data_IF_456256891810
#
_entry.id   IF_456256891810
#
_cell.length_a   1.000
_cell.length_b   1.000
_cell.length_c   1.000
_cell.angle_alpha   90.00
_cell.angle_beta   90.00
_cell.angle_gamma   90.00
#
_symmetry.space_group_name_H-M   'P 1'
#
loop_
_entity.id
_entity.type
_entity.pdbx_description
1 polymer ?
#
# COMPACT_ATOMS: atom_id res chain seq x y z
N UNK A 1 144.35 38.42 -86.24
CA UNK A 1 145.49 38.00 -85.55
C UNK A 1 145.04 38.01 -83.88
N UNK A 2 144.38 36.55 -83.24
CA UNK A 2 144.93 36.61 -82.00
C UNK A 2 145.81 35.78 -81.70
N UNK A 3 146.72 36.47 -81.13
CA UNK A 3 148.25 35.92 -80.29
C UNK A 3 147.52 35.06 -79.03
N UNK A 4 147.42 33.95 -79.46
CA UNK A 4 147.55 32.57 -78.34
C UNK A 4 148.85 32.29 -78.39
N UNK A 5 149.63 32.55 -77.26
CA UNK A 5 151.05 32.20 -76.88
C UNK A 5 150.96 30.37 -76.72
N UNK A 6 151.55 29.85 -77.29
CA UNK A 6 152.07 28.44 -77.14
C UNK A 6 153.77 28.45 -77.67
N UNK A 7 154.72 27.74 -76.76
CA UNK A 7 155.81 27.60 -76.57
C UNK A 7 156.59 26.60 -77.95
N UNK A 8 157.37 27.37 -79.11
CA UNK A 8 157.38 26.57 -80.93
C UNK A 8 156.41 26.16 -81.43
N UNK A 9 155.47 27.42 -82.24
CA UNK A 9 155.37 27.11 -83.77
C UNK A 9 154.58 28.12 -84.29
N UNK A 10 155.03 29.23 -85.52
CA UNK A 10 154.11 30.01 -85.89
C UNK A 10 153.10 29.48 -86.91
N UNK A 11 151.65 29.57 -86.70
CA UNK A 11 150.96 29.07 -88.07
C UNK A 11 150.48 30.78 -88.67
N UNK A 12 150.90 30.71 -89.88
CA UNK A 12 150.60 32.28 -90.95
C UNK A 12 148.87 31.82 -91.55
N UNK A 13 148.18 32.72 -91.51
CA UNK A 13 146.72 32.55 -92.31
C UNK A 13 146.85 33.19 -93.70
N UNK A 14 147.01 32.68 -94.75
CA UNK A 14 146.92 33.31 -95.56
C UNK A 14 145.48 33.13 -96.19
N UNK A 15 144.83 34.35 -96.43
CA UNK A 15 143.32 34.56 -97.34
C UNK A 15 143.87 34.74 -98.88
N UNK A 16 143.12 33.78 -99.99
CA UNK A 16 143.38 34.11 -101.42
C UNK A 16 142.34 34.70 -101.90
N UNK A 17 142.19 35.27 -102.70
CA UNK A 17 140.89 35.81 -103.43
C UNK A 17 140.69 35.05 -104.89
N UNK A 18 139.54 34.40 -104.88
CA UNK A 18 139.15 34.52 -106.38
C UNK A 18 138.48 33.09 -106.20
N UNK A 19 137.18 33.17 -106.57
CA UNK A 19 136.10 32.41 -107.30
C UNK A 19 134.25 32.48 -106.65
N UNK A 20 133.75 32.34 -107.38
CA UNK A 20 132.32 33.54 -107.36
C UNK A 20 131.57 32.23 -106.62
N UNK A 21 131.78 30.94 -105.78
CA UNK A 21 130.92 30.39 -105.11
C UNK A 21 131.68 29.91 -104.27
N UNK A 22 131.56 30.17 -103.17
CA UNK A 22 132.43 29.93 -101.70
C UNK A 22 133.48 30.44 -101.57
N UNK A 23 133.39 31.18 -100.38
CA UNK A 23 134.73 30.94 -99.57
C UNK A 23 134.50 30.54 -98.59
N UNK A 24 134.45 29.00 -98.65
CA UNK A 24 135.24 27.86 -97.23
C UNK A 24 136.40 28.41 -97.34
N UNK A 25 136.91 28.53 -96.20
CA UNK A 25 138.51 29.15 -95.36
C UNK A 25 138.65 27.95 -94.85
N UNK A 26 138.90 27.13 -96.09
CA UNK A 26 139.60 25.75 -95.37
C UNK A 26 141.33 26.21 -94.46
N UNK A 27 141.40 25.24 -93.28
CA UNK A 27 142.67 25.90 -92.83
C UNK A 27 142.75 24.30 -92.87
N UNK A 28 143.68 23.47 -93.44
CA UNK A 28 144.52 22.38 -93.96
C UNK A 28 145.99 23.15 -93.06
N UNK A 29 146.58 21.96 -91.96
CA UNK A 29 147.93 21.79 -91.45
C UNK A 29 148.03 20.67 -91.89
N UNK A 30 149.45 20.09 -92.36
CA UNK A 30 150.12 19.00 -92.61
C UNK A 30 150.91 18.65 -91.67
N UNK A 31 150.63 17.34 -91.14
CA UNK A 31 151.79 17.24 -89.86
C UNK A 31 152.76 16.43 -90.67
N UNK A 32 154.33 16.60 -90.63
CA UNK A 32 155.48 15.63 -91.21
C UNK A 32 154.81 14.61 -90.22
N UNK A 33 154.51 13.52 -90.37
CA UNK A 33 154.89 11.97 -89.77
C UNK A 33 153.87 11.56 -89.15
N UNK A 34 153.26 10.82 -89.87
CA UNK A 34 152.22 9.20 -89.78
C UNK A 34 150.80 10.13 -90.72
N UNK A 35 150.44 9.11 -91.33
CA UNK A 35 149.64 9.51 -92.42
C UNK A 35 148.00 9.24 -92.28
N UNK A 36 147.39 9.76 -91.74
CA UNK A 36 145.65 10.57 -91.56
C UNK A 36 145.40 11.93 -91.85
N UNK A 37 144.97 12.38 -92.92
CA UNK A 37 144.41 14.18 -92.86
C UNK A 37 142.93 13.92 -92.41
N UNK A 38 142.82 14.13 -91.01
CA UNK A 38 141.61 14.65 -90.13
C UNK A 38 141.68 16.07 -90.17
N UNK A 39 140.84 16.57 -90.83
CA UNK A 39 140.18 17.95 -91.20
C UNK A 39 139.70 18.57 -89.66
N UNK A 40 140.18 19.88 -89.16
CA UNK A 40 139.67 20.24 -87.93
C UNK A 40 138.36 20.54 -87.87
N UNK A 41 138.16 21.03 -88.56
CA UNK A 41 136.05 21.52 -89.30
C UNK A 41 135.46 20.53 -88.35
N UNK A 42 136.00 19.06 -88.62
CA UNK A 42 134.46 17.61 -88.44
C UNK A 42 134.71 17.51 -86.96
N UNK A 43 135.75 17.76 -86.36
CA UNK A 43 135.93 17.42 -84.93
C UNK A 43 135.75 19.16 -83.65
N UNK A 44 135.84 19.81 -84.32
CA UNK A 44 135.35 21.15 -83.89
C UNK A 44 133.70 21.48 -84.19
N UNK A 45 133.26 21.50 -85.04
CA UNK A 45 131.97 21.00 -85.87
C UNK A 45 130.88 20.56 -85.17
N UNK A 46 131.29 18.90 -84.73
CA UNK A 46 130.64 17.63 -84.24
C UNK A 46 130.76 18.24 -82.92
N UNK A 47 131.53 18.88 -81.94
CA UNK A 47 131.79 19.04 -80.42
C UNK A 47 130.86 19.96 -79.94
N UNK A 48 130.87 21.12 -80.81
CA UNK A 48 129.95 22.80 -81.07
C UNK A 48 128.27 21.99 -81.37
N UNK A 49 128.37 21.44 -81.80
CA UNK A 49 126.85 20.96 -82.46
C UNK A 49 126.00 19.92 -81.80
N UNK A 50 127.14 19.12 -81.06
CA UNK A 50 126.13 18.19 -80.43
C UNK A 50 126.29 18.49 -78.86
N UNK A 51 126.94 19.37 -78.17
CA UNK A 51 127.01 19.13 -77.06
C UNK A 51 126.61 20.70 -76.28
N UNK A 52 126.71 21.60 -77.05
CA UNK A 52 126.17 22.88 -76.78
C UNK A 52 125.12 23.12 -77.16
N UNK A 53 124.35 22.58 -78.77
CA UNK A 53 122.90 22.88 -78.48
C UNK A 53 121.93 22.39 -77.99
N UNK A 54 122.14 21.07 -77.29
CA UNK A 54 121.59 20.35 -76.70
C UNK A 54 120.76 20.37 -75.38
N UNK A 55 121.23 21.69 -74.89
CA UNK A 55 120.88 22.59 -73.43
C UNK A 55 120.10 23.24 -73.90
N UNK A 56 119.69 23.84 -75.35
CA UNK A 56 118.96 25.03 -75.94
C UNK A 56 118.06 24.56 -76.13
N UNK A 57 116.65 25.40 -75.15
CA UNK A 57 114.54 24.92 -75.68
C UNK A 57 114.14 26.40 -76.11
N UNK A 58 113.41 26.34 -76.80
CA UNK A 58 113.19 27.49 -77.13
C UNK A 58 111.53 27.30 -77.13
N UNK A 59 110.80 27.68 -76.15
CA UNK A 59 109.09 27.42 -75.17
C UNK A 59 109.68 26.02 -74.97
N UNK A 60 110.58 25.76 -74.02
CA UNK A 60 110.19 24.03 -73.88
C UNK A 60 110.28 23.04 -74.67
N UNK A 61 110.96 23.33 -75.79
CA UNK A 61 110.62 22.32 -76.94
C UNK A 61 112.75 22.46 -77.20
N UNK A 62 113.20 21.35 -77.09
CA UNK A 62 114.42 21.01 -77.47
C UNK A 62 115.13 21.64 -78.72
N UNK A 63 115.97 21.73 -78.72
CA UNK A 63 116.50 22.50 -80.55
C UNK A 63 117.61 20.93 -80.39
N UNK A 64 116.79 20.55 -81.75
CA UNK A 64 117.51 19.50 -82.58
C UNK A 64 118.06 19.74 -83.80
N UNK A 65 119.15 18.79 -83.94
CA UNK A 65 119.54 19.31 -85.77
C UNK A 65 118.41 19.56 -86.64
N UNK A 66 117.39 18.52 -86.12
CA UNK A 66 116.20 18.63 -87.02
C UNK A 66 115.21 19.80 -87.10
N UNK A 67 114.80 20.20 -86.23
CA UNK A 67 114.21 21.18 -85.63
C UNK A 67 114.66 22.79 -85.38
N UNK A 68 115.79 22.81 -85.82
CA UNK A 68 116.88 24.05 -85.44
C UNK A 68 116.40 25.11 -86.44
N UNK A 69 115.93 24.86 -88.05
CA UNK A 69 115.72 26.10 -88.90
C UNK A 69 113.94 25.93 -88.77
N UNK A 70 113.22 25.41 -88.13
CA UNK A 70 111.14 25.70 -87.76
C UNK A 70 111.66 26.54 -86.70
N UNK A 71 112.55 26.40 -85.48
CA UNK A 71 112.27 27.23 -84.08
C UNK A 71 112.60 28.19 -84.67
N UNK A 72 114.18 28.43 -85.56
CA UNK A 72 114.75 29.90 -85.54
C UNK A 72 113.88 30.51 -86.83
N UNK A 73 112.60 29.83 -87.15
CA UNK A 73 111.78 30.27 -88.67
C UNK A 73 110.91 31.06 -87.14
N UNK A 74 110.36 30.66 -86.00
CA UNK A 74 109.91 31.27 -85.42
C UNK A 74 110.53 32.49 -84.53
N UNK A 75 111.63 32.30 -84.15
CA UNK A 75 112.25 33.88 -83.45
C UNK A 75 112.65 34.87 -85.22
N UNK A 76 112.52 34.36 -85.61
CA UNK A 76 112.95 35.51 -87.04
C UNK A 76 111.63 35.66 -88.17
N UNK A 77 110.15 35.79 -87.10
CA UNK A 77 109.16 36.16 -87.48
C UNK A 77 108.87 37.75 -87.08
N UNK A 78 109.98 38.09 -86.53
CA UNK A 78 110.03 39.62 -86.03
C UNK A 78 111.15 40.41 -86.84
N UNK A 79 111.65 40.19 -88.12
CA UNK A 79 112.91 40.97 -88.52
C UNK A 79 112.81 40.84 -89.99
N UNK A 80 111.97 41.89 -91.04
CA UNK A 80 112.07 41.90 -92.70
C UNK A 80 113.32 41.62 -93.14
N UNK A 81 113.49 40.52 -93.82
CA UNK A 81 114.28 40.19 -94.75
C UNK A 81 113.75 40.05 -95.71
N UNK A 82 113.67 40.81 -96.56
CA UNK A 82 113.73 41.51 -98.09
C UNK A 82 114.09 39.82 -99.01
N UNK A 83 113.29 39.11 -99.28
CA UNK A 83 113.72 37.64 -99.92
C UNK A 83 112.82 36.31 -99.43
N UNK A 84 111.69 36.55 -100.22
CA UNK A 84 110.52 35.55 -100.77
C UNK A 84 110.74 33.99 -99.94
N UNK A 85 110.06 34.12 -99.03
CA UNK A 85 109.79 32.43 -98.57
C UNK A 85 108.26 32.97 -97.54
N UNK A 86 107.04 32.38 -98.49
CA UNK A 86 105.97 32.32 -97.93
C UNK A 86 105.37 31.42 -96.98
N UNK A 87 104.70 32.18 -95.86
CA UNK A 87 104.51 31.40 -94.45
C UNK A 87 102.90 31.28 -95.37
N UNK A 88 102.15 30.37 -95.07
CA UNK A 88 100.58 29.90 -95.51
C UNK A 88 99.98 30.06 -94.04
N UNK A 89 98.87 30.40 -93.55
CA UNK A 89 98.28 31.19 -92.17
C UNK A 89 96.99 31.15 -92.93
N UNK A 90 96.84 30.73 -94.34
CA UNK A 90 95.07 30.71 -94.44
C UNK A 90 94.02 30.15 -94.01
N UNK A 91 94.35 28.95 -93.38
CA UNK A 91 93.24 28.37 -92.28
C UNK A 91 93.15 29.21 -91.37
N UNK A 92 93.38 30.12 -90.31
CA UNK A 92 93.64 30.49 -89.34
C UNK A 92 93.14 31.88 -89.52
N UNK A 93 91.93 32.17 -88.42
CA UNK A 93 91.45 33.28 -88.02
C UNK A 93 92.45 34.73 -88.19
N UNK A 94 92.37 35.49 -88.67
CA UNK A 94 93.07 36.93 -88.19
C UNK A 94 92.92 37.57 -86.92
N UNK A 95 93.44 38.59 -86.34
CA UNK A 95 93.46 38.84 -84.97
C UNK A 95 92.18 39.84 -85.42
N UNK A 96 91.80 40.98 -87.05
CA UNK A 96 90.79 41.34 -87.19
C UNK A 96 89.56 40.70 -87.27
N UNK A 97 89.70 39.30 -88.26
CA UNK A 97 88.38 38.58 -88.16
C UNK A 97 87.76 38.04 -87.12
N UNK A 98 88.61 37.75 -85.93
CA UNK A 98 88.20 37.43 -84.69
C UNK A 98 87.24 38.89 -83.96
N UNK A 99 87.82 39.66 -84.08
CA UNK A 99 87.25 40.59 -83.73
C UNK A 99 86.00 41.48 -84.00
N UNK A 100 85.81 41.18 -85.47
CA UNK A 100 84.82 41.28 -86.11
C UNK A 100 83.65 40.10 -85.38
N UNK A 101 83.89 38.73 -85.34
CA UNK A 101 83.22 38.04 -84.97
C UNK A 101 82.57 37.65 -83.62
N UNK A 102 83.47 38.22 -82.82
CA UNK A 102 83.13 38.56 -81.16
C UNK A 102 82.16 40.09 -81.29
N UNK A 103 82.75 41.14 -81.74
CA UNK A 103 81.45 42.18 -81.78
C UNK A 103 80.40 42.19 -82.46
N UNK A 104 80.06 40.76 -82.92
CA UNK A 104 78.56 40.61 -83.46
C UNK A 104 78.11 39.49 -82.77
N UNK A 105 78.76 39.21 -82.04
CA UNK A 105 78.14 37.91 -80.46
C UNK A 105 77.10 38.87 -79.59
N UNK A 106 76.26 38.26 -79.41
CA UNK A 106 74.94 38.64 -78.39
C UNK A 106 75.58 37.47 -77.45
N UNK A 107 75.81 37.96 -75.57
CA UNK A 107 76.24 37.50 -74.86
C UNK A 107 74.89 36.27 -74.30
N UNK A 108 75.46 35.54 -73.51
CA UNK A 108 74.24 34.54 -72.64
C UNK A 108 73.74 35.14 -71.39
N UNK A 109 72.70 35.54 -71.27
CA UNK A 109 72.24 35.88 -69.51
C UNK A 109 71.63 34.59 -69.07
N UNK A 110 71.51 34.19 -68.26
CA UNK A 110 70.79 33.00 -67.24
C UNK A 110 69.63 33.08 -67.16
N UNK A 111 69.13 32.30 -67.66
CA UNK A 111 67.22 32.02 -67.73
C UNK A 111 66.77 32.62 -68.94
N UNK A 112 67.45 33.18 -70.22
CA UNK A 112 67.10 33.17 -70.98
C UNK A 112 67.97 32.60 -72.55
N UNK A 113 66.76 32.42 -73.48
CA UNK A 113 67.41 31.73 -74.45
C UNK A 113 68.14 33.27 -75.65
N UNK A 114 68.97 33.06 -76.72
CA UNK A 114 69.94 33.62 -77.30
C UNK A 114 68.93 34.41 -78.33
N UNK A 115 67.52 33.69 -78.60
CA UNK A 115 66.93 34.39 -79.66
C UNK A 115 66.48 35.63 -79.67
N UNK A 116 65.66 37.11 -80.46
CA UNK A 116 65.19 37.95 -80.20
C UNK A 116 63.33 38.04 -80.29
N UNK A 117 63.37 36.97 -78.89
CA UNK A 117 61.76 36.90 -79.01
C UNK A 117 61.92 38.68 -78.34
N UNK A 118 62.26 39.44 -78.88
CA UNK A 118 61.68 41.20 -78.63
C UNK A 118 60.21 41.46 -79.16
N UNK A 119 59.60 41.82 -78.00
CA UNK A 119 58.58 42.44 -78.42
C UNK A 119 58.98 43.78 -78.84
N UNK A 120 58.84 44.29 -79.51
CA UNK A 120 58.94 45.78 -80.26
C UNK A 120 58.52 46.82 -79.08
N UNK A 121 59.10 48.23 -79.10
CA UNK A 121 58.75 48.85 -77.84
C UNK A 121 57.44 49.51 -78.22
N UNK A 122 56.85 49.04 -79.88
CA UNK A 122 55.65 49.39 -79.65
C UNK A 122 54.95 48.17 -79.24
N UNK A 123 55.15 46.86 -79.12
CA UNK A 123 54.01 45.93 -78.61
C UNK A 123 54.74 45.63 -77.08
N UNK A 124 55.49 46.28 -76.46
CA UNK A 124 55.66 46.48 -75.00
C UNK A 124 54.97 47.75 -74.29
N UNK A 125 54.51 48.79 -75.04
CA UNK A 125 54.30 49.88 -75.19
C UNK A 125 52.59 49.61 -74.59
N UNK A 126 52.50 48.55 -76.08
CA UNK A 126 50.76 48.05 -76.33
C UNK A 126 50.36 47.38 -75.23
N UNK A 127 51.03 46.06 -74.58
CA UNK A 127 50.89 45.48 -73.48
C UNK A 127 50.64 46.36 -72.04
N UNK A 128 51.78 47.43 -72.29
CA UNK A 128 51.85 48.34 -70.73
C UNK A 128 50.70 48.98 -70.80
N UNK A 129 50.10 49.34 -72.45
CA UNK A 129 48.66 50.10 -72.15
C UNK A 129 47.49 49.34 -72.06
N UNK A 130 47.27 47.96 -71.90
CA UNK A 130 46.06 47.35 -71.82
C UNK A 130 45.51 47.42 -70.72
N UNK A 131 44.60 48.71 -70.76
CA UNK A 131 43.73 48.46 -69.49
C UNK A 131 42.61 47.37 -69.35
N UNK A 132 42.45 46.32 -70.26
CA UNK A 132 41.39 45.50 -70.27
C UNK A 132 40.90 44.27 -69.31
N UNK A 133 41.98 44.80 -68.29
CA UNK A 133 41.78 44.13 -67.05
C UNK A 133 40.91 45.06 -65.47
N UNK A 134 39.56 45.27 -65.68
CA UNK A 134 39.64 46.20 -64.29
C UNK A 134 38.88 45.07 -63.10
N UNK A 135 38.97 44.83 -62.28
CA UNK A 135 39.17 43.99 -61.47
C UNK A 135 38.30 44.47 -59.91
N UNK A 136 38.26 46.40 -60.29
CA UNK A 136 37.77 47.08 -59.15
C UNK A 136 36.53 46.41 -58.89
N UNK A 137 35.46 45.69 -59.50
CA UNK A 137 34.14 45.43 -59.16
C UNK A 137 34.26 44.24 -58.27
N UNK A 138 35.21 42.99 -59.00
CA UNK A 138 35.44 42.18 -58.02
C UNK A 138 36.00 42.31 -56.64
N UNK A 139 37.10 43.23 -57.04
CA UNK A 139 37.35 43.84 -54.96
C UNK A 139 36.37 44.51 -54.37
N UNK A 140 35.57 44.94 -55.20
CA UNK A 140 34.58 46.06 -54.02
C UNK A 140 33.80 44.85 -53.09
N UNK A 141 33.02 43.63 -54.57
CA UNK A 141 32.12 42.84 -54.18
C UNK A 141 32.98 41.87 -52.90
N UNK A 142 33.82 41.78 -52.98
CA UNK A 142 34.66 41.22 -51.87
C UNK A 142 34.92 41.32 -50.46
N UNK A 143 35.17 42.51 -50.78
CA UNK A 143 35.59 43.71 -49.15
C UNK A 143 33.73 43.76 -48.54
N UNK A 144 32.48 43.96 -49.84
CA UNK A 144 31.42 43.68 -49.34
C UNK A 144 31.13 42.79 -48.37
N UNK A 145 31.49 41.56 -49.21
CA UNK A 145 31.01 40.26 -48.80
C UNK A 145 31.54 39.91 -47.55
N UNK A 146 33.18 40.49 -47.62
CA UNK A 146 34.06 40.12 -46.25
C UNK A 146 33.03 41.08 -44.91
N UNK A 147 32.72 42.06 -45.18
CA UNK A 147 32.09 43.21 -44.28
C UNK A 147 30.67 42.13 -43.76
N UNK A 148 29.72 41.83 -44.89
CA UNK A 148 28.56 41.26 -44.81
C UNK A 148 29.15 40.09 -43.71
N UNK A 149 29.84 39.02 -43.80
CA UNK A 149 30.48 37.64 -43.04
C UNK A 149 30.61 38.51 -41.85
N UNK A 150 31.54 39.31 -41.77
CA UNK A 150 32.03 39.47 -40.42
C UNK A 150 30.59 40.02 -39.22
N UNK A 151 30.39 40.61 -40.05
CA UNK A 151 28.70 41.67 -39.11
C UNK A 151 28.00 40.65 -38.55
N UNK A 152 27.42 39.30 -39.86
CA UNK A 152 26.74 37.84 -39.40
C UNK A 152 27.31 37.20 -38.53
N UNK A 153 29.21 37.18 -38.45
CA UNK A 153 29.70 36.17 -36.86
C UNK A 153 29.45 36.83 -35.31
N UNK A 154 29.38 38.26 -35.97
CA UNK A 154 29.18 39.08 -34.62
C UNK A 154 27.44 38.82 -34.24
N UNK A 155 26.48 38.83 -35.47
CA UNK A 155 24.81 38.53 -34.78
C UNK A 155 25.33 37.04 -34.43
N UNK A 156 25.98 36.52 -34.71
CA UNK A 156 25.83 34.65 -34.97
C UNK A 156 26.49 34.59 -32.99
N UNK A 157 27.59 35.05 -33.36
CA UNK A 157 28.47 35.02 -31.77
C UNK A 157 27.83 35.50 -30.13
N UNK A 158 26.85 36.61 -30.95
CA UNK A 158 25.91 37.59 -29.89
C UNK A 158 24.76 36.36 -29.79
N UNK A 159 24.17 36.03 -30.51
CA UNK A 159 22.71 35.11 -30.35
C UNK A 159 23.39 33.36 -29.51
N UNK A 160 24.20 33.00 -29.76
CA UNK A 160 24.88 32.02 -28.78
C UNK A 160 25.04 32.20 -27.85
N UNK A 161 26.10 33.42 -27.62
CA UNK A 161 25.93 33.33 -25.69
C UNK A 161 24.87 34.12 -25.34
N UNK A 162 23.66 34.62 -26.23
CA UNK A 162 22.53 34.63 -25.28
C UNK A 162 21.98 33.45 -24.85
N UNK A 163 21.85 32.46 -25.83
CA UNK A 163 21.67 30.81 -25.94
C UNK A 163 22.05 30.06 -24.79
N UNK A 164 23.64 30.42 -24.48
CA UNK A 164 24.16 29.80 -23.74
C UNK A 164 23.98 30.24 -22.15
N UNK A 165 24.06 31.37 -22.18
CA UNK A 165 23.53 32.30 -20.43
C UNK A 165 21.87 31.57 -20.37
N UNK A 166 20.86 31.53 -20.96
CA UNK A 166 19.64 31.07 -20.94
C UNK A 166 19.56 29.77 -20.70
N UNK A 167 20.31 28.71 -21.05
CA UNK A 167 20.30 27.17 -21.20
C UNK A 167 21.29 27.06 -19.48
N UNK A 168 22.60 28.15 -18.95
CA UNK A 168 22.61 28.21 -17.80
C UNK A 168 21.84 28.09 -16.51
N UNK A 169 21.10 29.20 -16.68
CA UNK A 169 19.99 30.02 -16.46
C UNK A 169 19.18 28.74 -15.57
N UNK A 170 18.47 28.29 -16.55
CA UNK A 170 17.53 27.20 -16.81
C UNK A 170 17.95 25.73 -15.85
N UNK A 171 19.41 25.27 -16.25
CA UNK A 171 19.89 24.49 -15.53
C UNK A 171 20.37 25.07 -13.75
N UNK A 172 20.45 26.10 -13.35
CA UNK A 172 20.56 26.39 -11.82
C UNK A 172 18.60 26.73 -11.43
N UNK A 173 18.12 26.77 -12.21
CA UNK A 173 16.85 26.93 -11.43
C UNK A 173 16.04 25.72 -11.70
N UNK A 174 16.27 24.77 -12.48
CA UNK A 174 15.79 23.37 -12.53
C UNK A 174 16.60 22.17 -11.38
N UNK A 175 18.04 22.48 -11.27
CA UNK A 175 18.38 21.77 -10.30
C UNK A 175 18.43 22.60 -8.77
N UNK A 176 17.89 23.77 -8.67
CA UNK A 176 17.41 24.58 -7.55
C UNK A 176 15.81 23.53 -7.12
N UNK A 177 15.26 23.40 -8.54
CA UNK A 177 13.46 23.39 -8.29
C UNK A 177 13.93 21.41 -7.77
N UNK A 178 14.51 20.85 -8.10
CA UNK A 178 14.82 19.21 -7.91
C UNK A 178 15.48 19.36 -6.69
N UNK A 179 16.19 20.10 -6.10
CA UNK A 179 16.78 19.79 -4.79
C UNK A 179 15.61 20.67 -3.75
N UNK A 180 15.11 21.16 -3.77
CA UNK A 180 13.63 21.55 -2.89
C UNK A 180 12.62 20.20 -2.77
N UNK A 181 12.39 19.63 -4.07
CA UNK A 181 11.96 18.39 -4.07
C UNK A 181 11.95 17.73 -3.35
N UNK A 182 13.38 17.14 -3.45
CA UNK A 182 14.15 15.79 -2.81
C UNK A 182 13.78 16.55 -1.49
N UNK A 183 14.18 17.71 -0.80
CA UNK A 183 13.59 17.54 0.54
C UNK A 183 12.84 17.72 0.68
N UNK A 184 11.04 18.24 0.14
CA UNK A 184 10.06 17.79 0.15
C UNK A 184 9.59 16.53 0.43
N UNK A 185 10.23 15.23 -0.43
CA UNK A 185 9.70 14.03 -0.63
C UNK A 185 10.57 13.54 0.51
N UNK A 186 12.10 13.70 1.12
CA UNK A 186 12.92 12.96 2.10
C UNK A 186 12.24 13.45 3.35
N UNK A 187 11.32 14.23 3.29
CA UNK A 187 10.41 14.85 5.00
C UNK A 187 9.18 14.38 4.76
N UNK A 188 8.60 13.98 3.78
CA UNK A 188 7.02 13.91 3.38
C UNK A 188 7.13 12.21 4.33
N UNK A 189 5.82 12.80 5.65
CA UNK A 189 5.14 11.54 6.21
C UNK A 189 4.02 11.09 5.54
N UNK A 190 3.60 9.91 5.07
CA UNK A 190 2.72 9.19 4.56
C UNK A 190 1.87 8.81 5.75
N UNK A 191 0.15 9.35 5.02
CA UNK A 191 -0.99 9.56 6.06
C UNK A 191 -1.31 7.47 5.66
N UNK A 192 -1.71 7.29 7.50
CA UNK A 192 -2.31 5.79 7.47
C UNK A 192 -3.81 6.15 7.87
N UNK A 193 -5.08 5.62 7.47
CA UNK A 193 -5.86 5.41 7.61
C UNK A 193 -6.60 5.54 8.94
N UNK A 194 -6.97 6.32 9.66
CA UNK A 194 -7.44 6.08 11.23
C UNK A 194 -6.52 7.18 11.81
N UNK A 195 -5.22 7.59 11.58
CA UNK A 195 -4.50 8.50 12.42
C UNK A 195 -4.23 9.73 12.09
N UNK A 196 -3.65 10.99 12.97
CA UNK A 196 -3.35 12.58 12.59
C UNK A 196 -1.92 12.10 12.10
N UNK A 197 -1.38 13.16 11.17
CA UNK A 197 -0.11 13.21 10.83
C UNK A 197 0.88 14.29 11.87
N UNK A 198 0.65 13.72 13.16
CA UNK A 198 1.58 14.72 14.30
C UNK A 198 2.85 13.94 14.49
N UNK A 199 3.80 14.68 14.90
CA UNK A 199 5.11 14.20 15.40
C UNK A 199 5.04 13.21 16.41
N UNK A 200 4.27 12.62 17.11
CA UNK A 200 3.96 12.05 18.35
C UNK A 200 4.04 10.28 18.43
N UNK A 201 5.27 10.77 17.55
CA UNK A 201 6.25 9.04 16.97
C UNK A 201 6.60 9.27 17.86
N UNK A 202 6.54 8.31 19.23
CA UNK A 202 7.63 7.88 20.39
C UNK A 202 8.90 6.83 18.96
N UNK A 203 10.21 7.80 19.54
CA UNK A 203 11.37 7.09 18.94
C UNK A 203 11.12 5.30 19.03
N UNK A 204 12.45 4.52 18.84
CA UNK A 204 12.60 3.53 19.12
C UNK A 204 13.24 3.26 20.38
N UNK A 205 14.16 4.80 20.62
CA UNK A 205 14.59 4.31 21.91
C UNK A 205 13.25 4.45 23.46
N UNK A 206 12.40 5.86 23.04
CA UNK A 206 11.45 5.91 23.84
C UNK A 206 10.25 4.79 23.84
N UNK A 207 9.98 4.17 23.00
CA UNK A 207 9.21 2.76 22.73
C UNK A 207 10.21 1.37 23.43
N UNK A 208 11.40 1.29 23.12
CA UNK A 208 11.97 0.58 24.15
C UNK A 208 11.75 0.90 25.21
N UNK A 209 12.29 2.45 26.12
CA UNK A 209 12.17 2.89 27.10
C UNK A 209 10.96 2.48 27.84
N UNK A 210 9.60 2.63 27.72
CA UNK A 210 8.21 2.43 27.88
C UNK A 210 8.13 1.39 28.15
N UNK A 211 8.45 0.11 27.00
CA UNK A 211 8.53 -1.38 27.22
C UNK A 211 9.39 -1.91 28.68
N UNK A 212 10.28 -1.08 28.89
CA UNK A 212 11.69 -1.65 29.87
C UNK A 212 11.20 -1.21 30.92
N UNK A 213 10.16 0.23 31.09
CA UNK A 213 9.38 0.26 32.46
C UNK A 213 8.76 -0.41 33.36
N UNK A 214 9.83 -1.06 34.16
CA UNK A 214 8.99 -2.05 35.24
C UNK A 214 8.85 -1.23 36.80
N UNK A 215 9.19 -0.08 36.83
CA UNK A 215 8.90 0.84 37.60
C UNK A 215 7.12 0.59 38.35
N UNK A 216 6.36 -0.20 37.10
CA UNK A 216 5.00 -0.94 37.30
C UNK A 216 4.99 -1.98 38.04
N UNK A 217 5.47 -2.04 39.13
CA UNK A 217 4.78 -3.64 39.26
C UNK A 217 3.84 -3.95 39.91
N UNK A 218 2.65 -4.16 39.05
CA UNK A 218 1.08 -4.26 39.47
C UNK A 218 0.90 -5.65 40.30
N UNK A 219 2.21 -6.27 40.20
CA UNK A 219 1.77 -7.73 40.91
C UNK A 219 1.15 -7.77 42.31
N UNK A 220 1.79 -6.96 42.82
CA UNK A 220 0.29 -6.92 44.15
C UNK A 220 -0.93 -6.41 43.92
N UNK A 221 -0.91 -5.47 43.21
CA UNK A 221 -2.08 -4.80 42.87
C UNK A 221 -3.10 -6.08 42.33
N UNK A 222 -2.56 -7.05 41.37
CA UNK A 222 -3.00 -8.18 40.68
C UNK A 222 -3.75 -9.48 41.69
N UNK A 223 -2.48 -9.11 42.67
CA UNK A 223 -2.82 -9.91 43.87
C UNK A 223 -3.59 -9.93 45.12
N UNK A 224 -3.92 -8.51 45.02
CA UNK A 224 -4.94 -8.20 45.87
C UNK A 224 -6.14 -8.01 45.29
N UNK A 225 -6.19 -8.27 43.51
CA UNK A 225 -7.62 -7.88 43.28
C UNK A 225 -7.61 -9.53 43.35
N UNK A 226 -7.20 -10.67 42.92
CA UNK A 226 -7.63 -11.87 42.52
C UNK A 226 -7.64 -12.32 44.08
N UNK A 227 -7.12 -12.51 45.25
CA UNK A 227 -7.27 -12.36 46.78
C UNK A 227 -8.62 -11.89 47.39
N UNK A 228 -8.62 -10.23 46.91
CA UNK A 228 -10.55 -9.81 47.26
C UNK A 228 -11.61 -10.74 46.31
N UNK A 229 -11.46 -11.06 45.18
CA UNK A 229 -12.19 -11.99 44.27
C UNK A 229 -12.26 -13.04 44.92
N UNK A 230 -11.42 -13.71 45.14
CA UNK A 230 -12.24 -15.41 45.96
C UNK A 230 -12.80 -14.66 47.24
N UNK A 231 -12.12 -13.90 47.39
CA UNK A 231 -12.99 -13.67 49.25
C UNK A 231 -14.23 -13.55 49.16
N UNK A 232 -15.04 -12.24 47.93
CA UNK A 232 -16.15 -11.89 47.66
C UNK A 232 -16.49 -13.28 47.04
N UNK A 233 -16.33 -14.47 46.13
CA UNK A 233 -16.87 -15.66 46.04
C UNK A 233 -16.81 -16.36 47.10
N UNK A 234 -16.56 -16.36 48.25
CA UNK A 234 -16.22 -17.44 49.14
C UNK A 234 -17.67 -16.64 50.15
N UNK A 235 -17.53 -15.70 50.06
CA UNK A 235 -18.61 -14.46 51.33
C UNK A 235 -20.22 -14.90 50.30
N UNK A 236 -20.28 -14.89 49.11
CA UNK A 236 -21.35 -14.83 48.33
C UNK A 236 -21.99 -16.77 48.33
N UNK A 237 -20.93 -17.38 48.28
CA UNK A 237 -21.37 -18.84 48.47
C UNK A 237 -21.70 -19.17 50.08
N UNK A 238 -21.25 -18.63 51.13
CA UNK A 238 -21.65 -18.66 52.47
C UNK A 238 -22.91 -17.71 52.57
N UNK A 239 -23.43 -16.63 51.90
CA UNK A 239 -24.21 -15.73 52.10
C UNK A 239 -25.45 -17.00 51.76
N UNK A 240 -25.07 -17.13 49.92
CA UNK A 240 -26.60 -17.82 49.42
C UNK A 240 -26.63 -19.11 50.46
N UNK A 241 -26.03 -19.87 51.10
CA UNK A 241 -26.35 -20.87 51.81
C UNK A 241 -27.06 -20.51 53.22
N UNK A 242 -26.38 -19.46 53.84
CA UNK A 242 -27.32 -18.95 54.87
C UNK A 242 -28.83 -18.63 54.44
N UNK A 243 -28.68 -17.59 53.17
CA UNK A 243 -30.04 -17.75 52.20
C UNK A 243 -31.08 -18.63 52.82
N UNK A 244 -30.37 -19.99 51.73
CA UNK A 244 -31.43 -21.24 51.37
C UNK A 244 -31.44 -21.82 53.28
N UNK A 245 -30.45 -21.59 54.21
CA UNK A 245 -31.08 -22.23 55.11
C UNK A 245 -32.31 -21.28 56.47
N UNK A 246 -32.51 -20.13 55.44
CA UNK A 246 -33.46 -18.85 55.78
C UNK A 246 -34.88 -19.79 55.65
N UNK A 247 -34.71 -19.62 54.34
CA UNK A 247 -35.90 -19.67 53.56
C UNK A 247 -36.77 -21.22 53.97
N UNK A 248 -35.89 -22.00 54.34
CA UNK A 248 -36.24 -23.44 55.18
C UNK A 248 -37.16 -23.08 56.48
N UNK A 249 -36.60 -22.13 57.04
CA UNK A 249 -37.04 -21.73 58.51
C UNK A 249 -38.50 -20.69 58.14
N UNK A 250 -38.51 -20.24 56.89
CA UNK A 250 -39.96 -19.57 56.61
C UNK A 250 -41.00 -20.52 56.77
N UNK A 251 -42.01 -20.74 57.32
CA UNK A 251 -43.51 -21.41 56.85
C UNK A 251 -43.95 -21.54 56.40
N UNK A 252 -44.19 -21.88 54.65
CA UNK A 252 -44.26 -22.04 53.61
C UNK A 252 -46.01 -22.65 53.87
N UNK A 253 -46.81 -21.69 53.52
CA UNK A 253 -48.31 -22.34 53.44
C UNK A 253 -48.57 -23.73 52.41
N UNK A 254 -48.51 -25.10 53.73
CA UNK A 254 -48.65 -26.33 53.11
C UNK A 254 -50.46 -26.72 52.71
N UNK A 255 -50.59 -26.26 51.34
CA UNK A 255 -52.53 -26.72 51.98
C UNK A 255 -52.51 -28.22 51.83
N UNK A 256 -51.98 -28.99 52.03
CA UNK A 256 -51.55 -30.48 51.75
C UNK A 256 -51.56 -31.03 53.91
N UNK A 257 -51.38 -29.95 54.74
CA UNK A 257 -51.47 -29.94 56.09
C UNK A 257 -52.94 -29.15 56.67
N UNK A 258 -53.60 -28.59 56.01
CA UNK A 258 -55.05 -27.73 56.54
C UNK A 258 -55.48 -29.66 57.34
N UNK A 259 -54.91 -29.37 58.82
CA UNK A 259 -55.71 -30.65 59.93
C UNK A 259 -57.10 -30.75 59.12
N UNK A 260 -57.84 -31.53 59.80
CA UNK A 260 -59.02 -32.41 59.74
C UNK A 260 -59.86 -31.20 60.53
N UNK A 261 -58.89 -30.54 61.49
CA UNK A 261 -59.31 -29.18 61.48
C UNK A 261 -58.81 -27.85 61.17
N UNK A 262 -59.80 -27.58 59.91
CA UNK A 262 -59.68 -26.28 58.84
C UNK A 262 -59.65 -25.11 59.34
N UNK A 263 -59.30 -25.20 60.73
CA UNK A 263 -59.70 -23.41 61.41
C UNK A 263 -58.03 -23.47 61.78
N UNK A 264 -56.94 -23.95 61.55
CA UNK A 264 -55.69 -24.25 62.08
C UNK A 264 -54.50 -24.23 61.01
N UNK A 265 -53.81 -23.42 60.87
CA UNK A 265 -52.38 -23.16 59.99
C UNK A 265 -51.30 -23.78 60.77
N UNK A 266 -51.03 -24.81 60.64
CA UNK A 266 -49.66 -25.44 61.45
C UNK A 266 -48.37 -25.10 60.37
N UNK A 267 -46.74 -25.29 61.58
CA UNK A 267 -45.77 -24.82 60.71
C UNK A 267 -45.39 -26.28 60.95
N UNK A 268 -44.02 -26.62 59.58
CA UNK A 268 -43.64 -28.09 59.77
C UNK A 268 -42.61 -28.29 60.75
N UNK A 269 -43.04 -29.19 61.88
CA UNK A 269 -42.51 -30.02 62.35
C UNK A 269 -41.73 -31.12 62.07
N UNK A 270 -40.80 -30.97 62.42
CA UNK A 270 -39.81 -32.33 61.68
C UNK A 270 -40.87 -33.80 62.38
N UNK A 271 -40.73 -34.97 61.33
CA UNK A 271 -41.26 -35.50 62.16
C UNK A 271 -40.96 -36.44 63.54
N UNK A 272 -42.30 -35.84 64.64
CA UNK A 272 -41.56 -36.33 66.03
C UNK A 272 -42.36 -34.90 66.59
N UNK A 273 -42.57 -33.71 66.29
CA UNK A 273 -42.12 -32.36 66.96
C UNK A 273 -43.81 -32.02 66.92
N UNK A 274 -43.97 -31.44 67.96
CA UNK A 274 -45.17 -30.72 68.58
C UNK A 274 -45.62 -29.79 67.54
N UNK A 275 -46.88 -29.63 66.37
CA UNK A 275 -47.26 -28.73 65.66
C UNK A 275 -47.44 -27.62 66.39
N UNK A 276 -46.75 -26.53 65.94
CA UNK A 276 -46.80 -25.03 66.23
C UNK A 276 -48.31 -24.38 65.67
N UNK A 277 -48.97 -24.00 65.83
CA UNK A 277 -50.08 -23.47 65.42
C UNK A 277 -50.03 -22.07 65.02
N UNK A 278 -49.43 -21.58 63.86
CA UNK A 278 -49.20 -20.55 63.36
C UNK A 278 -50.25 -19.42 63.22
N UNK A 279 -51.50 -20.02 62.74
CA UNK A 279 -53.02 -19.09 62.76
C UNK A 279 -54.06 -19.65 63.13
N UNK A 280 -55.13 -19.41 63.98
CA UNK A 280 -56.13 -19.36 64.25
C UNK A 280 -57.52 -19.10 62.99
N UNK A 281 -57.95 -19.67 62.55
CA UNK A 281 -59.08 -19.09 61.87
C UNK A 281 -60.60 -19.20 62.50
N UNK A 282 -61.25 -18.50 63.09
CA UNK A 282 -62.50 -18.76 64.12
C UNK A 282 -63.65 -18.44 63.20
N UNK A 283 -64.62 -19.00 62.57
CA UNK A 283 -65.76 -18.93 62.50
C UNK A 283 -66.78 -18.67 63.42
N UNK A 284 -67.71 -17.95 63.97
CA UNK A 284 -68.40 -17.27 64.67
C UNK A 284 -69.81 -16.74 64.14
N UNK A 285 -71.03 -17.47 64.24
CA UNK A 285 -71.83 -17.33 63.73
C UNK A 285 -72.82 -16.35 64.72
N UNK A 286 -72.71 -15.08 64.00
CA UNK A 286 -73.45 -13.88 64.71
C UNK A 286 -74.82 -14.15 63.98
N UNK A 287 -75.86 -12.70 64.59
CA UNK A 287 -76.99 -13.22 63.55
C UNK A 287 -77.35 -12.29 62.88
N UNK A 288 -75.62 -11.47 62.40
CA UNK A 288 -75.69 -10.73 61.04
C UNK A 288 -75.11 -11.47 59.96
N UNK A 289 -74.36 -12.74 60.31
CA UNK A 289 -73.29 -13.33 59.04
C UNK A 289 -72.58 -13.77 59.83
N UNK A 290 -71.86 -14.73 58.88
CA UNK A 290 -70.70 -15.69 59.44
C UNK A 290 -69.46 -14.68 59.10
N UNK A 291 -68.25 -14.78 60.58
CA UNK A 291 -67.43 -13.77 60.35
C UNK A 291 -66.35 -15.04 59.59
N UNK A 292 -65.15 -14.54 59.29
CA UNK A 292 -63.56 -15.18 59.61
C UNK A 292 -62.71 -14.38 59.87
N UNK A 293 -62.42 -14.42 61.13
CA UNK A 293 -61.54 -13.86 62.03
C UNK A 293 -60.23 -14.52 62.13
N UNK A 294 -59.01 -14.02 61.68
CA UNK A 294 -57.69 -14.33 61.70
C UNK A 294 -57.30 -13.88 63.32
N UNK A 295 -56.34 -14.51 63.94
CA UNK A 295 -55.67 -14.28 65.09
C UNK A 295 -54.44 -14.55 64.95
N UNK A 296 -54.19 -13.36 65.82
CA UNK A 296 -52.10 -13.51 65.27
C UNK A 296 -51.36 -14.65 66.38
N UNK A 297 -50.35 -15.17 66.44
CA UNK A 297 -49.67 -16.10 67.32
C UNK A 297 -49.13 -15.50 68.68
N UNK A 298 -49.69 -16.28 69.57
CA UNK A 298 -49.06 -15.59 71.13
C UNK A 298 -49.84 -14.23 71.61
N UNK A 299 -50.47 -14.15 70.46
CA UNK A 299 -51.59 -12.56 71.19
C UNK A 299 -53.12 -12.61 70.40
N UNK A 300 -54.11 -12.59 71.47
CA UNK A 300 -55.65 -13.27 71.20
C UNK A 300 -56.00 -12.10 70.11
N UNK A 301 -55.51 -10.98 69.93
CA UNK A 301 -55.54 -9.85 68.94
C UNK A 301 -56.14 -10.41 67.60
N UNK A 302 -57.49 -9.54 67.53
CA UNK A 302 -57.99 -10.10 66.37
C UNK A 302 -57.22 -9.04 65.06
N UNK A 303 -57.23 -9.66 63.78
CA UNK A 303 -56.66 -9.11 62.61
C UNK A 303 -57.83 -8.63 62.27
N UNK A 304 -58.00 -7.80 60.92
CA UNK A 304 -59.40 -7.19 60.29
C UNK A 304 -60.18 -8.51 60.28
N UNK A 305 -60.95 -8.73 60.84
CA UNK A 305 -62.12 -9.36 59.91
C UNK A 305 -62.88 -9.35 58.80
N UNK A 306 -62.96 -10.71 58.22
CA UNK A 306 -64.01 -10.92 56.64
C UNK A 306 -65.38 -10.91 57.24
N UNK A 307 -66.63 -10.34 56.63
CA UNK A 307 -67.70 -10.77 57.36
C UNK A 307 -68.61 -11.29 55.40
N UNK A 308 -68.95 -12.26 56.03
CA UNK A 308 -69.47 -13.02 54.16
C UNK A 308 -71.04 -12.61 55.32
N UNK A 309 -71.99 -12.38 53.94
CA UNK A 309 -72.95 -11.51 54.15
C UNK A 309 -73.74 -12.67 53.82
N UNK A 310 -74.76 -12.51 54.74
CA UNK A 310 -75.88 -13.30 55.21
C UNK A 310 -76.78 -13.47 53.56
N UNK A 311 -77.24 -15.20 53.89
CA UNK A 311 -78.04 -14.98 52.54
C UNK A 311 -78.90 -14.12 52.11
N UNK A 312 -78.96 -13.77 50.68
CA UNK A 312 -80.03 -12.77 51.08
C UNK A 312 -81.16 -13.36 49.78
N UNK A 313 -82.55 -12.89 49.37
CA UNK A 313 -83.34 -13.43 48.79
C UNK A 313 -83.17 -13.32 47.19
N UNK A 314 -82.01 -12.87 46.65
CA UNK A 314 -81.52 -12.56 45.86
C UNK A 314 -80.50 -13.90 45.79
N UNK A 315 -79.55 -14.44 46.58
CA UNK A 315 -78.47 -15.29 46.53
C UNK A 315 -78.70 -16.61 47.13
N UNK A 316 -79.77 -16.80 48.19
CA UNK A 316 -80.20 -18.05 48.46
C UNK A 316 -80.75 -18.96 47.32
N UNK A 317 -79.38 -19.65 46.99
CA UNK A 317 -79.45 -20.91 46.19
C UNK A 317 -81.29 -21.65 46.56
N UNK A 318 -81.62 -22.24 45.29
CA UNK A 318 -82.49 -23.49 46.18
C UNK A 318 -81.95 -24.16 47.02
N UNK A 319 -82.47 -25.07 48.21
CA UNK A 319 -81.94 -25.39 49.02
C UNK A 319 -82.12 -26.59 48.02
N UNK A 320 -80.26 -27.54 48.14
CA UNK A 320 -80.06 -28.90 47.70
C UNK A 320 -81.24 -30.23 48.16
N UNK A 321 -81.35 -31.05 47.08
CA UNK A 321 -82.41 -32.39 47.40
C UNK A 321 -81.67 -32.99 48.86
N UNK A 322 -80.81 -32.80 49.10
CA UNK A 322 -80.13 -33.60 50.18
C UNK A 322 -80.12 -32.91 51.41
N UNK A 323 -80.07 -31.80 51.37
CA UNK A 323 -80.31 -30.80 52.63
C UNK A 323 -81.61 -30.29 52.71
N UNK A 324 -82.64 -30.51 51.84
CA UNK A 324 -84.15 -30.36 51.70
C UNK A 324 -84.16 -31.90 52.70
N UNK A 325 -83.78 -33.20 52.36
CA UNK A 325 -84.02 -34.50 53.11
C UNK A 325 -83.31 -34.10 54.26
N UNK A 326 -82.52 -33.83 54.81
CA UNK A 326 -81.74 -33.93 56.18
C UNK A 326 -82.46 -32.76 56.95
N UNK A 327 -83.45 -31.59 56.57
CA UNK A 327 -84.42 -31.04 57.41
C UNK A 327 -85.43 -31.48 57.23
N UNK A 328 -86.19 -32.30 56.74
CA UNK A 328 -87.37 -33.08 56.61
C UNK A 328 -87.12 -34.17 57.79
N UNK A 329 -86.04 -34.66 57.80
CA UNK A 329 -86.04 -35.77 59.04
C UNK A 329 -85.30 -35.30 59.98
N UNK A 330 -84.86 -34.13 60.66
CA UNK A 330 -84.73 -33.36 61.58
C UNK A 330 -86.09 -32.81 62.10
N UNK A 331 -86.79 -32.46 61.08
CA UNK A 331 -88.36 -31.52 61.83
C UNK A 331 -89.33 -33.11 61.66
N UNK A 332 -88.65 -34.20 61.61
CA UNK A 332 -89.46 -35.60 61.54
C UNK A 332 -90.89 -35.20 60.42
N UNK A 333 -90.72 -34.34 59.93
CA UNK A 333 -91.95 -34.48 57.95
C UNK A 333 -91.77 -35.16 57.18
N UNK A 334 -92.70 -35.93 56.60
CA UNK A 334 -93.11 -36.68 55.36
C UNK A 334 -93.83 -36.40 54.51
N UNK A 335 -93.66 -37.00 53.38
CA UNK A 335 -95.09 -36.26 52.43
C UNK A 335 -95.12 -38.19 52.07
N UNK A 336 -96.30 -38.13 52.10
CA UNK A 336 -97.25 -39.57 52.07
C UNK A 336 -97.94 -39.64 50.88
N UNK A 337 -98.19 -40.49 50.70
CA UNK A 337 -99.25 -40.43 49.40
C UNK A 337 -100.14 -41.74 49.19
N UNK A 338 -101.68 -41.36 48.98
CA UNK A 338 -102.27 -42.77 49.07
C UNK A 338 -101.84 -43.57 47.90
N UNK A 339 -102.22 -45.16 48.04
CA UNK A 339 -101.68 -46.17 47.53
C UNK A 339 -103.11 -46.54 45.72
N UNK A 340 -102.80 -47.26 45.35
CA UNK A 340 -103.79 -47.21 43.68
C UNK A 340 -105.62 -47.40 44.46
N UNK A 341 -105.68 -48.00 45.58
CA UNK A 341 -106.73 -48.20 46.27
C UNK A 341 -107.25 -47.13 47.02
N UNK A 342 -106.29 -46.20 47.12
CA UNK A 342 -106.93 -44.70 47.61
C UNK A 342 -106.55 -45.35 49.45
N UNK A 343 -106.03 -46.31 49.52
CA UNK A 343 -105.50 -45.91 51.26
C UNK A 343 -104.18 -45.32 51.49
N UNK A 344 -104.40 -44.30 52.38
CA UNK A 344 -103.30 -43.40 52.56
C UNK A 344 -103.22 -44.12 54.55
N UNK A 345 -102.05 -44.85 54.56
CA UNK A 345 -101.14 -45.63 55.11
C UNK A 345 -100.10 -44.34 56.05
N UNK A 346 -100.43 -43.74 57.55
CA UNK A 346 -99.90 -42.85 57.99
C UNK A 346 -98.98 -43.50 58.68
N UNK A 347 -97.74 -42.69 58.80
CA UNK A 347 -96.65 -43.47 59.14
C UNK A 347 -96.50 -43.52 60.57
N UNK A 348 -95.60 -44.76 61.23
CA UNK A 348 -95.25 -44.80 62.54
C UNK A 348 -94.23 -43.72 63.53
N UNK A 349 -93.36 -43.60 62.07
CA UNK A 349 -91.99 -42.78 62.66
C UNK A 349 -91.79 -41.33 62.15
N UNK A 350 -92.75 -40.66 61.76
CA UNK A 350 -93.10 -39.39 61.27
C UNK A 350 -94.16 -39.07 62.45
N UNK A 351 -93.98 -37.71 62.91
CA UNK A 351 -94.85 -36.66 63.75
C UNK A 351 -95.75 -36.52 62.35
N UNK A 352 -95.11 -35.24 61.58
CA UNK A 352 -95.58 -34.81 60.95
C UNK A 352 -95.57 -35.19 59.38
N UNK A 353 -96.87 -35.21 58.65
CA UNK A 353 -96.65 -35.60 57.84
C UNK A 353 -97.88 -35.02 56.41
N UNK A 354 -97.44 -34.84 55.58
CA UNK A 354 -97.82 -34.09 54.23
C UNK A 354 -98.45 -35.21 53.34
N UNK A 355 -99.60 -34.51 52.79
CA UNK A 355 -100.42 -34.85 51.39
C UNK A 355 -101.25 -34.22 50.90
N UNK A 356 -101.43 -34.72 49.40
CA UNK A 356 -102.49 -34.00 48.89
C UNK A 356 -103.59 -34.88 48.58
N UNK A 357 -104.71 -34.57 48.62
CA UNK A 357 -106.02 -35.58 48.47
C UNK A 357 -106.92 -34.93 47.09
N UNK A 358 -107.01 -35.88 45.86
CA UNK A 358 -107.23 -35.46 45.65
C UNK A 358 -108.47 -36.26 44.32
N UNK A 359 -108.97 -37.40 45.29
CA UNK A 359 -110.17 -38.31 45.18
C UNK A 359 -110.38 -39.70 46.52
N UNK A 360 -111.20 -40.42 46.58
CA UNK A 360 -111.94 -41.22 47.29
C UNK A 360 -110.21 -42.00 48.01
N UNK A 361 -110.10 -41.03 49.38
CA UNK A 361 -109.31 -42.05 50.54
C UNK A 361 -109.08 -42.06 52.10
N UNK A 362 -109.29 -43.35 52.34
CA UNK A 362 -109.11 -43.64 53.65
C UNK A 362 -108.15 -44.01 54.08
N UNK A 363 -107.94 -43.06 55.28
CA UNK A 363 -106.64 -42.80 56.15
C UNK A 363 -106.94 -44.15 57.29
N UNK A 364 -105.56 -45.06 57.19
CA UNK A 364 -105.34 -45.92 57.93
C UNK A 364 -104.01 -45.40 59.09
N UNK A 365 -104.47 -45.94 60.02
CA UNK A 365 -103.47 -45.73 61.47
C UNK A 365 -102.86 -46.69 61.73
N UNK A 366 -101.50 -46.25 62.21
CA UNK A 366 -100.29 -47.58 62.59
C UNK A 366 -101.11 -48.50 63.56
N UNK A 367 -100.92 -49.86 63.88
CA UNK A 367 -101.59 -51.05 64.31
C UNK A 367 -100.63 -51.53 65.29
N UNK A 368 -99.07 -51.25 65.04
CA UNK A 368 -98.28 -52.11 66.32
C UNK A 368 -97.31 -50.42 67.12
N UNK A 369 -97.58 -49.91 68.00
CA UNK A 369 -97.18 -48.86 68.75
C UNK A 369 -96.62 -49.35 70.10
N UNK A 370 -95.73 -49.24 70.04
CA UNK A 370 -94.93 -49.62 71.09
C UNK A 370 -94.75 -47.85 72.32
N UNK A 371 -95.02 -46.64 71.63
CA UNK A 371 -94.97 -45.76 72.73
C UNK A 371 -95.86 -45.75 73.52
N UNK A 372 -96.22 -45.03 74.65
CA UNK A 372 -97.43 -44.98 75.81
C UNK A 372 -98.03 -44.32 75.59
N UNK A 373 -97.66 -42.70 74.37
CA UNK A 373 -98.90 -41.83 73.73
C UNK A 373 -97.55 -41.82 72.37
N UNK A 374 -98.31 -41.81 71.16
CA UNK A 374 -98.17 -41.48 69.69
C UNK A 374 -99.08 -40.12 69.30
N UNK A 375 -98.30 -39.07 68.72
CA UNK A 375 -99.26 -38.22 68.42
C UNK A 375 -98.50 -38.02 66.86
N UNK A 376 -99.74 -38.21 65.93
CA UNK A 376 -99.31 -37.65 64.56
C UNK A 376 -100.18 -36.67 63.87
N UNK A 377 -99.29 -36.23 62.94
CA UNK A 377 -100.00 -34.85 62.45
C UNK A 377 -100.15 -35.24 60.92
N UNK A 378 -101.50 -35.49 60.58
CA UNK A 378 -101.48 -35.37 58.90
C UNK A 378 -102.34 -33.80 58.63
N UNK A 379 -101.35 -33.03 57.35
CA UNK A 379 -102.02 -32.18 56.81
C UNK A 379 -101.82 -32.57 55.32
N UNK A 380 -103.20 -31.85 55.09
CA UNK A 380 -103.33 -31.47 53.50
C UNK A 380 -104.42 -30.66 52.94
N UNK A 381 -104.04 -30.00 51.93
CA UNK A 381 -105.30 -28.98 50.94
C UNK A 381 -106.30 -29.90 50.57
N UNK A 382 -107.75 -29.57 51.54
CA UNK A 382 -109.36 -29.73 50.70
C UNK A 382 -108.69 -29.42 48.99
N UNK A 383 -110.18 -30.37 48.57
CA UNK A 383 -110.12 -30.31 47.07
C UNK A 383 -111.17 -30.75 46.80
N UNK A 384 -112.16 -29.82 46.53
CA UNK A 384 -113.76 -30.35 46.12
C UNK A 384 -113.89 -31.56 45.49
N UNK A 385 -114.89 -32.16 45.88
CA UNK A 385 -115.15 -33.85 45.70
C UNK A 385 -114.25 -34.69 46.08
N UNK A 386 -113.21 -34.45 46.89
CA UNK A 386 -112.46 -35.34 47.59
C UNK A 386 -113.38 -36.24 48.47
N UNK A 387 -113.49 -37.06 49.09
CA UNK A 387 -113.97 -37.90 49.89
C UNK A 387 -113.20 -38.66 50.82
N UNK A 388 -113.03 -38.43 51.99
CA UNK A 388 -112.55 -38.83 53.01
C UNK A 388 -113.08 -39.89 54.07
N UNK A 389 -112.38 -41.24 53.85
CA UNK A 389 -113.00 -42.24 54.89
C UNK A 389 -112.27 -42.25 56.19
N UNK A 390 -112.21 -41.38 57.17
CA UNK A 390 -111.58 -41.64 58.26
C UNK A 390 -111.73 -43.18 59.34
N UNK A 391 -110.49 -43.33 60.06
CA UNK A 391 -110.38 -44.38 60.28
C UNK A 391 -111.65 -44.88 61.71
N UNK A 392 -112.28 -45.90 61.62
CA UNK A 392 -113.06 -46.07 62.62
C UNK A 392 -112.83 -46.74 63.68
N UNK A 393 -111.29 -46.99 63.73
CA UNK A 393 -110.81 -47.01 65.57
C UNK A 393 -110.44 -45.79 66.03
N UNK A 394 -110.03 -44.95 65.45
CA UNK A 394 -110.10 -43.16 66.44
C UNK A 394 -111.94 -42.89 66.86
N UNK A 395 -111.62 -41.96 67.99
CA UNK A 395 -112.50 -41.83 68.88
C UNK A 395 -112.30 -40.19 68.47
N UNK A 396 -113.64 -39.66 67.59
CA UNK A 396 -113.59 -38.31 67.45
C UNK A 396 -114.35 -37.39 67.98
N UNK A 397 -113.38 -36.21 68.55
CA UNK A 397 -113.94 -35.27 69.40
C UNK A 397 -114.82 -34.55 68.47
N UNK A 398 -114.72 -34.18 66.93
CA UNK A 398 -115.67 -33.44 66.28
C UNK A 398 -114.64 -34.37 64.87
N UNK A 399 -115.41 -34.48 63.67
CA UNK A 399 -114.93 -35.21 62.55
C UNK A 399 -115.66 -34.05 61.74
N UNK A 400 -114.90 -33.29 60.83
CA UNK A 400 -115.34 -32.85 59.67
C UNK A 400 -116.61 -33.39 58.68
N UNK A 401 -117.41 -32.44 58.67
CA UNK A 401 -118.80 -33.33 57.36
C UNK A 401 -118.59 -33.01 56.20
N UNK A 402 -117.21 -31.70 55.80
CA UNK A 402 -117.19 -31.77 54.46
C UNK A 402 -116.10 -30.90 54.13
N UNK A 403 -115.27 -30.95 52.93
CA UNK A 403 -113.96 -30.58 52.79
C UNK A 403 -114.11 -29.10 51.93
N UNK A 404 -113.15 -28.00 51.97
CA UNK A 404 -113.37 -26.90 51.71
C UNK A 404 -112.55 -27.01 50.30
N UNK A 405 -112.61 -26.68 49.51
CA UNK A 405 -111.52 -26.24 48.46
C UNK A 405 -110.22 -25.38 49.18
N UNK A 406 -108.89 -25.67 49.13
CA UNK A 406 -108.08 -24.70 49.48
C UNK A 406 -107.68 -24.68 50.70
N UNK A 407 -108.78 -24.86 51.98
CA UNK A 407 -108.48 -25.49 53.37
C UNK A 407 -107.66 -26.27 53.49
N UNK A 408 -106.43 -25.32 53.99
CA UNK A 408 -105.74 -27.04 54.72
C UNK A 408 -106.21 -27.30 55.99
N UNK A 409 -106.05 -28.37 56.38
CA UNK A 409 -106.55 -29.31 57.48
C UNK A 409 -105.13 -29.81 57.59
N UNK A 410 -105.48 -29.78 59.51
CA UNK A 410 -104.43 -30.48 60.00
C UNK A 410 -105.03 -31.64 60.97
N UNK A 411 -105.25 -32.87 60.80
CA UNK A 411 -105.73 -33.67 61.69
C UNK A 411 -104.82 -34.33 62.80
N UNK A 412 -105.23 -34.46 63.84
CA UNK A 412 -104.14 -34.37 65.14
C UNK A 412 -104.83 -36.21 65.61
N UNK A 413 -103.98 -37.49 65.55
CA UNK A 413 -104.49 -38.39 66.06
C UNK A 413 -103.25 -38.47 66.80
N UNK A 414 -103.86 -38.98 68.34
CA UNK A 414 -103.12 -39.20 69.53
C UNK A 414 -103.62 -40.68 70.28
N UNK A 415 -102.88 -41.45 69.89
CA UNK A 415 -102.57 -43.04 70.64
C UNK A 415 -102.53 -43.17 72.51
N UNK A 416 -103.38 -43.68 72.78
CA UNK A 416 -102.92 -43.65 74.41
C UNK A 416 -102.79 -45.39 74.64
N UNK A 417 -101.66 -45.39 74.35
CA UNK A 417 -102.16 -46.93 75.05
C UNK A 417 -102.69 -47.64 76.19
N UNK A 418 -102.43 -46.83 77.46
CA UNK A 418 -103.59 -47.22 78.81
C UNK A 418 -105.35 -47.75 78.60
N UNK A 419 -105.22 -46.61 77.37
CA UNK A 419 -107.15 -46.89 76.73
C UNK A 419 -106.96 -47.70 75.90
N UNK A 420 -105.79 -48.11 74.96
CA UNK A 420 -105.73 -49.03 73.95
C UNK A 420 -106.52 -48.39 72.77
N UNK A 421 -106.65 -47.03 72.35
CA UNK A 421 -107.54 -46.27 71.78
C UNK A 421 -106.88 -45.41 70.94
N UNK A 422 -107.62 -45.09 69.81
CA UNK A 422 -106.62 -43.40 69.02
C UNK A 422 -108.15 -42.83 69.19
N UNK A 423 -107.31 -41.00 69.59
CA UNK A 423 -108.28 -40.28 69.29
C UNK A 423 -108.05 -39.08 68.36
N UNK A 424 -108.76 -38.52 68.14
CA UNK A 424 -108.69 -37.45 66.68
C UNK A 424 -109.22 -36.65 66.89
N UNK A 425 -109.19 -35.50 66.09
CA UNK A 425 -109.25 -34.09 66.21
C UNK A 425 -108.37 -33.60 64.67
N UNK A 426 -108.95 -32.07 64.52
CA UNK A 426 -108.45 -31.48 63.67
C UNK A 426 -108.52 -29.73 63.98
N UNK A 427 -108.05 -29.13 63.14
CA UNK A 427 -107.89 -27.69 62.80
C UNK A 427 -107.74 -27.49 61.46
N UNK A 428 -108.83 -26.97 60.45
CA UNK A 428 -109.06 -26.38 59.65
C UNK A 428 -108.43 -24.47 59.67
N UNK A 429 -107.45 -24.72 59.14
CA UNK A 429 -106.61 -23.22 58.38
C UNK A 429 -107.67 -22.63 57.30
N UNK A 430 -107.56 -21.10 57.21
CA UNK A 430 -108.43 -20.79 56.03
C UNK A 430 -107.44 -19.46 55.62
#
# INVERSE_FOLDING_TARGET
MLKINTTAKYAELKFDNKSDLYPLNEISYTVENDSETVSFYNRFYNKIVTEQISNIQVNDVPVTRDNIQELLSVLFAGYEVTGGGTVDLSNYYTKPETNTLIDTKVDKVTGKQLSTEDYTTEEKAKLASLENYDDTAVKSDIAANTEVIETEVTRAKAAEKVNADAITAEVERATTAEGELNTKIDTKVDKVGGKQLSTEDYTTAEKTKLASLSNYDDTTVKGDIAANTAAIEAEVTRAKAAESTIDKKIPTVQTNYLGNNKNFIYSEGKTGSTKNVISNISVNPYEWGVYIIPRKWGDESTLNSVEIPCATEKNAGVMANYDRINMNYLLGYEEITPDESGKLQLLDNRITQHTVITGDTRISLPVNLYNDIKELHLIFEGVTGSTITFPYSAVWKVAPTEIVEGATYEFIFTWIKSQNKWYAGYIKYE
#
